data_IF_529685683848
#
_entry.id   IF_529685683848
#
_cell.length_a   1.000
_cell.length_b   1.000
_cell.length_c   1.000
_cell.angle_alpha   90.00
_cell.angle_beta   90.00
_cell.angle_gamma   90.00
#
_symmetry.space_group_name_H-M   'P 1'
#
loop_
_entity.id
_entity.type
_entity.pdbx_description
1 polymer ?
#
# COMPACT_ATOMS: atom_id res chain seq x y z
N UNK A 1 -9.71 -12.93 19.22
CA UNK A 1 -10.69 -12.33 18.97
C UNK A 1 -10.11 -10.99 18.28
N UNK A 2 -10.73 -11.22 16.82
CA UNK A 2 -9.65 -10.23 15.67
C UNK A 2 -10.36 -8.36 15.73
N UNK A 3 -11.53 -8.44 16.57
CA UNK A 3 -12.08 -7.10 16.96
C UNK A 3 -11.69 -5.99 17.94
N UNK A 4 -10.80 -6.96 18.52
CA UNK A 4 -9.62 -6.63 19.99
C UNK A 4 -8.45 -5.68 19.29
N UNK A 5 -8.13 -6.29 18.29
CA UNK A 5 -6.87 -5.72 17.61
C UNK A 5 -7.09 -4.81 16.50
N UNK A 6 -8.37 -4.45 16.16
CA UNK A 6 -8.69 -3.33 15.65
C UNK A 6 -9.07 -2.19 16.53
N UNK A 7 -8.54 -1.12 16.31
CA UNK A 7 -8.55 0.27 17.08
C UNK A 7 -9.89 1.05 16.42
N UNK A 8 -10.68 0.61 15.31
CA UNK A 8 -12.07 1.07 15.39
C UNK A 8 -12.85 0.74 15.86
N UNK A 9 -12.89 -1.00 16.78
CA UNK A 9 -13.76 -2.17 17.47
C UNK A 9 -14.40 -2.70 16.39
N UNK A 10 -14.29 -2.63 14.91
CA UNK A 10 -15.19 -3.16 13.51
C UNK A 10 -14.85 -4.93 13.75
N UNK A 11 -15.12 -5.52 13.17
CA UNK A 11 -15.04 -6.95 12.35
C UNK A 11 -14.59 -6.99 11.17
N UNK A 12 -14.04 -5.83 10.71
CA UNK A 12 -13.89 -5.63 9.29
C UNK A 12 -12.26 -5.88 9.13
N UNK A 13 -12.06 -6.50 8.35
CA UNK A 13 -10.21 -6.97 8.35
C UNK A 13 -9.90 -6.06 7.68
N UNK A 14 -8.76 -5.23 8.32
CA UNK A 14 -8.15 -4.23 6.98
C UNK A 14 -7.54 -4.89 5.89
N UNK A 15 -8.29 -4.28 5.16
CA UNK A 15 -7.25 -5.11 3.60
C UNK A 15 -5.49 -4.08 3.41
N UNK A 16 -4.22 -4.56 3.82
CA UNK A 16 -3.42 -4.48 3.67
C UNK A 16 -3.35 -3.28 2.11
N UNK A 17 -2.95 -2.01 2.21
CA UNK A 17 -3.25 -1.37 0.95
C UNK A 17 -1.80 -0.60 0.63
N UNK A 18 -1.30 -0.69 -0.67
CA UNK A 18 0.18 0.30 -0.75
C UNK A 18 -0.38 0.82 -1.62
N UNK A 19 0.39 2.39 -1.87
CA UNK A 19 -0.36 3.26 -2.85
C UNK A 19 0.90 3.95 -3.18
N UNK A 20 1.29 4.56 -4.66
CA UNK A 20 2.40 5.55 -5.21
C UNK A 20 1.69 6.23 -5.30
N UNK A 21 2.03 7.50 -5.46
CA UNK A 21 2.10 8.93 -5.66
C UNK A 21 2.66 9.52 -6.23
N UNK A 22 2.32 10.03 -7.51
CA UNK A 22 3.77 11.67 -7.77
C UNK A 22 3.32 12.72 -6.96
N UNK A 23 4.11 13.75 -7.18
CA UNK A 23 4.10 15.29 -6.47
C UNK A 23 2.71 15.63 -6.61
N UNK A 24 1.73 15.91 -8.22
CA UNK A 24 0.55 16.37 -8.07
C UNK A 24 -0.20 14.84 -7.07
N UNK A 25 -0.39 13.78 -6.64
CA UNK A 25 -1.27 13.51 -5.92
C UNK A 25 -1.55 12.30 -7.00
N UNK A 26 -1.25 12.20 -8.02
CA UNK A 26 -1.69 10.93 -8.86
C UNK A 26 -1.46 9.74 -8.68
N UNK A 27 -2.04 8.85 -8.53
CA UNK A 27 -2.17 7.31 -8.55
C UNK A 27 -1.01 6.56 -9.75
N UNK A 28 0.08 6.41 -9.16
CA UNK A 28 1.57 6.04 -10.27
C UNK A 28 0.99 4.45 -10.05
N UNK A 29 0.72 3.62 -8.76
CA UNK A 29 0.95 2.41 -8.54
C UNK A 29 -0.37 2.02 -7.33
N UNK A 30 -0.65 1.06 -7.32
CA UNK A 30 -2.03 1.00 -5.99
C UNK A 30 -1.73 -1.27 -6.11
N UNK A 31 -1.73 -1.53 -5.18
CA UNK A 31 -0.99 -2.58 -4.29
C UNK A 31 -2.07 -3.07 -3.15
N UNK A 32 -3.17 -4.08 -3.25
CA UNK A 32 -4.21 -4.06 -2.53
C UNK A 32 -4.50 -5.89 -2.19
N UNK A 33 -4.23 -6.17 -0.83
CA UNK A 33 -4.09 -7.41 -0.39
C UNK A 33 -5.41 -8.23 0.35
N UNK A 34 -6.14 -8.72 -0.67
CA UNK A 34 -7.36 -9.16 -0.13
C UNK A 34 -7.18 -10.16 1.58
N UNK A 35 -5.82 -10.74 1.61
CA UNK A 35 -5.37 -11.72 2.69
C UNK A 35 -4.52 -10.95 3.34
N UNK A 36 -5.26 -10.46 4.96
CA UNK A 36 -4.42 -9.63 5.75
C UNK A 36 -3.17 -10.41 5.92
N UNK A 37 -2.62 -11.80 5.78
CA UNK A 37 -1.58 -12.30 6.35
C UNK A 37 -0.23 -12.16 5.47
N UNK A 38 -1.15 -11.27 3.97
CA UNK A 38 -0.29 -11.52 3.07
C UNK A 38 0.13 -9.34 2.59
N UNK A 39 1.34 -9.67 1.68
CA UNK A 39 1.43 -8.48 1.46
C UNK A 39 2.82 -8.39 0.52
N UNK A 40 2.92 -7.19 -0.56
CA UNK A 40 3.50 -7.19 -1.32
C UNK A 40 5.49 -6.92 -0.64
N UNK A 41 6.43 -7.52 -1.10
CA UNK A 41 7.64 -7.67 -0.43
C UNK A 41 8.73 -5.98 -0.30
N UNK A 42 9.18 -5.67 0.37
CA UNK A 42 9.71 -3.86 0.22
C UNK A 42 10.65 -4.04 -1.01
N UNK A 43 11.26 -5.08 -1.53
CA UNK A 43 11.91 -4.81 -3.16
C UNK A 43 11.30 -4.79 -4.31
N UNK A 44 9.84 -5.15 -4.14
CA UNK A 44 9.11 -4.98 -5.45
C UNK A 44 8.37 -3.64 -5.00
N UNK A 45 8.05 -2.89 -4.34
CA UNK A 45 7.76 -1.26 -3.53
C UNK A 45 8.85 -0.61 -3.74
N UNK A 46 9.61 -1.16 -3.64
CA UNK A 46 11.34 -0.15 -4.61
C UNK A 46 11.24 -0.11 -5.76
N UNK A 47 11.48 -0.93 -6.60
CA UNK A 47 11.06 -1.18 -7.80
C UNK A 47 9.89 -0.38 -8.38
N UNK A 48 8.88 -0.18 -7.93
CA UNK A 48 7.48 0.19 -8.35
C UNK A 48 8.18 1.63 -7.79
N UNK A 49 8.34 2.30 -6.96
CA UNK A 49 8.86 3.75 -6.88
C UNK A 49 9.79 4.26 -8.18
N UNK A 50 10.59 3.17 -8.19
CA UNK A 50 12.09 4.07 -9.19
C UNK A 50 11.14 3.99 -10.78
N UNK A 51 10.40 2.99 -10.98
CA UNK A 51 9.97 2.50 -12.14
C UNK A 51 8.91 3.45 -12.64
N UNK A 52 8.14 4.13 -11.10
CA UNK A 52 7.15 5.30 -11.70
C UNK A 52 7.37 6.55 -11.36
N UNK A 53 8.79 6.69 -10.52
CA UNK A 53 8.89 8.46 -9.98
C UNK A 53 9.93 8.64 -10.12
N UNK A 54 11.15 7.59 -10.96
CA UNK A 54 12.91 7.70 -10.52
C UNK A 54 13.11 8.49 -11.96
N UNK A 55 12.43 9.56 -12.27
CA UNK A 55 12.68 10.23 -13.40
C UNK A 55 11.91 11.95 -13.41
N UNK A 56 11.24 12.07 -12.11
CA UNK A 56 10.49 13.23 -11.98
C UNK A 56 11.61 14.52 -11.49
N UNK A 57 12.13 15.46 -12.36
CA UNK A 57 12.65 16.64 -11.92
C UNK A 57 12.05 17.07 -10.48
N UNK A 58 12.96 17.39 -9.59
CA UNK A 58 11.65 18.47 -8.87
C UNK A 58 12.20 19.45 -8.88
#
# INVERSE_FOLDING_TARGET
>A
DVAAANADGTGAIPMPTTVVLDAEGVVRWLDVHPDYTTRTEPEALVEAVDRHLGGLPG
#
